data_IF_190924512564
#
_entry.id   IF_190924512564
#
_cell.length_a   1.000
_cell.length_b   1.000
_cell.length_c   1.000
_cell.angle_alpha   90.00
_cell.angle_beta   90.00
_cell.angle_gamma   90.00
#
_symmetry.space_group_name_H-M   'P 1'
#
loop_
_entity.id
_entity.type
_entity.pdbx_description
1 polymer ?
#
# COMPACT_ATOMS: atom_id res chain seq x y z
N UNK A 1 -22.06 -12.40 4.41
CA UNK A 1 -21.45 -10.78 4.07
C UNK A 1 -21.43 -9.94 5.21
N UNK A 2 -19.78 -10.10 4.42
CA UNK A 2 -19.25 -9.34 5.61
C UNK A 2 -18.86 -7.90 4.92
N UNK A 3 -19.28 -7.16 6.33
CA UNK A 3 -19.54 -5.42 6.01
C UNK A 3 -18.25 -4.98 7.10
N UNK A 4 -17.72 -3.86 6.74
CA UNK A 4 -16.61 -2.92 7.19
C UNK A 4 -16.40 -1.27 6.79
N UNK A 5 -16.45 -0.95 7.38
CA UNK A 5 -16.37 0.36 7.45
C UNK A 5 -14.88 1.32 7.26
N UNK A 6 -14.27 0.58 6.84
CA UNK A 6 -12.64 0.94 6.48
C UNK A 6 -12.15 0.53 5.07
N UNK A 7 -12.36 1.70 4.51
CA UNK A 7 -11.68 1.34 2.74
C UNK A 7 -10.73 0.91 2.34
N UNK A 8 -10.05 0.74 3.58
CA UNK A 8 -8.65 0.29 2.87
C UNK A 8 -8.53 -2.00 3.11
N UNK A 9 -10.15 -2.07 3.81
CA UNK A 9 -10.29 -2.90 3.34
C UNK A 9 -11.69 -3.57 2.72
N UNK A 10 -12.22 -3.05 2.70
CA UNK A 10 -13.54 -2.69 1.76
C UNK A 10 -13.41 -3.47 0.27
N UNK A 11 -12.21 -3.30 -0.37
CA UNK A 11 -12.33 -4.35 -1.52
C UNK A 11 -11.95 -5.69 -0.91
N UNK A 12 -11.08 -5.98 0.18
CA UNK A 12 -11.14 -7.43 0.29
C UNK A 12 -11.78 -8.19 0.73
N UNK A 13 -13.02 -6.83 1.47
CA UNK A 13 -14.15 -8.18 1.49
C UNK A 13 -15.48 -7.85 0.86
N UNK A 14 -14.89 -7.05 -0.25
CA UNK A 14 -16.31 -6.97 -1.15
C UNK A 14 -15.70 -8.39 -2.26
N UNK A 15 -14.70 -8.54 -2.06
CA UNK A 15 -14.04 -9.65 -3.14
C UNK A 15 -14.70 -11.03 -2.58
N UNK A 16 -14.46 -11.40 -1.20
CA UNK A 16 -15.41 -12.56 -0.55
C UNK A 16 -16.52 -12.76 -0.51
N UNK A 17 -17.36 -11.61 -0.17
CA UNK A 17 -18.75 -11.26 -0.86
C UNK A 17 -19.23 -11.82 -2.15
N UNK A 18 -18.41 -11.44 -3.18
CA UNK A 18 -18.62 -11.38 -4.60
C UNK A 18 -18.20 -13.41 -5.29
N UNK A 19 -17.64 -13.48 -4.09
CA UNK A 19 -17.15 -15.35 -4.40
C UNK A 19 -18.66 -16.08 -3.92
N UNK A 20 -19.20 -15.77 -2.56
CA UNK A 20 -19.89 -16.18 -1.92
C UNK A 20 -21.27 -16.05 -2.64
N UNK A 21 -21.69 -14.63 -3.58
CA UNK A 21 -22.48 -14.71 -4.18
C UNK A 21 -22.58 -15.39 -5.81
N UNK A 22 -21.66 -15.61 -6.62
CA UNK A 22 -21.16 -15.92 -7.69
C UNK A 22 -21.34 -17.61 -7.68
N UNK A 23 -20.90 -18.47 -6.01
CA UNK A 23 -20.49 -19.42 -5.31
C UNK A 23 -19.38 -19.74 -6.72
N UNK A 24 -18.09 -19.17 -7.16
CA UNK A 24 -17.41 -19.21 -8.24
C UNK A 24 -16.17 -18.76 -7.24
N UNK A 25 -14.87 -19.00 -6.78
CA UNK A 25 -13.79 -18.94 -6.45
C UNK A 25 -13.22 -18.33 -7.64
N UNK A 26 -12.97 -18.98 -8.76
CA UNK A 26 -11.88 -19.09 -10.08
C UNK A 26 -12.49 -17.90 -11.15
N UNK A 27 -13.81 -18.23 -10.94
CA UNK A 27 -14.35 -16.89 -11.66
C UNK A 27 -14.06 -15.30 -11.29
N UNK A 28 -14.16 -15.17 -10.22
CA UNK A 28 -14.35 -14.29 -9.10
C UNK A 28 -12.69 -13.44 -9.47
N UNK A 29 -11.75 -14.55 -8.85
CA UNK A 29 -10.53 -14.27 -8.88
C UNK A 29 -9.78 -13.48 -10.14
N UNK A 30 -10.23 -14.10 -11.75
CA UNK A 30 -10.14 -13.56 -12.89
C UNK A 30 -10.37 -12.56 -12.82
N UNK A 31 -12.21 -12.01 -12.80
CA UNK A 31 -12.30 -11.11 -13.14
C UNK A 31 -11.76 -9.62 -12.24
N UNK A 32 -11.42 -9.72 -10.80
CA UNK A 32 -10.89 -8.88 -10.02
C UNK A 32 -9.05 -9.30 -10.06
N UNK A 33 -8.45 -10.30 -10.70
CA UNK A 33 -7.06 -10.12 -11.41
C UNK A 33 -6.50 -10.38 -10.25
N UNK A 34 -6.53 -11.30 -9.04
CA UNK A 34 -5.72 -11.85 -8.01
C UNK A 34 -5.69 -13.42 -8.11
N UNK A 35 -5.08 -13.88 -7.28
CA UNK A 35 -4.55 -15.27 -7.18
C UNK A 35 -5.43 -16.13 -6.46
N UNK A 36 -5.81 -17.49 -6.97
CA UNK A 36 -6.39 -18.22 -5.83
C UNK A 36 -6.19 -18.43 -4.73
N UNK A 37 -4.70 -18.28 -4.34
CA UNK A 37 -3.79 -18.83 -3.23
C UNK A 37 -4.44 -17.03 -2.26
N UNK A 38 -3.97 -15.53 -3.01
CA UNK A 38 -4.26 -14.63 -2.33
C UNK A 38 -5.89 -14.68 -1.72
N UNK A 39 -6.66 -15.09 -2.25
CA UNK A 39 -8.12 -15.61 -1.88
C UNK A 39 -8.13 -16.09 -0.78
N UNK A 40 -7.90 -17.57 -0.71
CA UNK A 40 -7.50 -18.60 0.13
C UNK A 40 -7.09 -17.94 1.43
N UNK A 41 -5.77 -17.24 1.42
CA UNK A 41 -5.20 -16.17 2.38
C UNK A 41 -6.19 -15.31 3.10
N UNK A 42 -6.98 -14.36 2.32
CA UNK A 42 -7.78 -13.61 2.95
C UNK A 42 -8.58 -14.66 3.63
N UNK A 43 -9.78 -15.51 2.88
CA UNK A 43 -10.60 -16.11 3.89
C UNK A 43 -10.31 -16.94 5.30
N UNK A 44 -9.08 -17.84 5.42
CA UNK A 44 -7.90 -17.94 6.75
C UNK A 44 -8.13 -16.76 7.51
N UNK A 45 -7.87 -16.05 7.47
CA UNK A 45 -7.66 -14.20 8.16
C UNK A 45 -8.88 -13.74 8.42
N UNK A 46 -10.17 -14.03 7.58
CA UNK A 46 -11.13 -13.97 8.37
C UNK A 46 -12.07 -14.92 9.28
N UNK A 47 -12.14 -16.50 8.76
CA UNK A 47 -11.73 -17.27 9.29
C UNK A 47 -11.32 -17.32 11.10
N UNK A 48 -9.99 -16.98 11.30
CA UNK A 48 -9.47 -16.81 12.51
C UNK A 48 -9.72 -15.40 13.32
N UNK A 49 -9.78 -13.94 12.19
CA UNK A 49 -10.07 -13.17 13.30
C UNK A 49 -10.72 -12.19 12.69
N UNK A 50 -11.71 -12.29 11.90
CA UNK A 50 -12.68 -11.70 11.66
C UNK A 50 -12.41 -10.70 10.36
N UNK A 51 -13.12 -9.37 9.70
CA UNK A 51 -12.80 -8.73 9.15
C UNK A 51 -12.11 -7.69 9.02
N UNK A 52 -11.92 -7.42 10.27
CA UNK A 52 -10.59 -7.02 10.75
C UNK A 52 -8.88 -7.60 10.74
N UNK A 53 -9.26 -8.77 10.65
CA UNK A 53 -7.61 -9.48 10.28
C UNK A 53 -7.09 -9.21 8.55
N UNK A 54 -8.65 -9.02 8.18
CA UNK A 54 -8.24 -8.04 6.46
C UNK A 54 -7.40 -6.82 6.51
N UNK A 55 -6.96 -6.16 7.74
CA UNK A 55 -5.90 -4.94 7.51
C UNK A 55 -4.41 -5.18 7.14
N UNK A 56 -3.88 -4.39 6.90
CA UNK A 56 -2.58 -4.41 5.88
C UNK A 56 -1.78 -4.80 7.17
N UNK A 57 -0.83 -6.12 6.65
CA UNK A 57 0.19 -6.20 8.06
C UNK A 57 0.93 -5.13 7.76
N UNK A 58 1.40 -4.45 9.20
CA UNK A 58 2.40 -3.49 9.28
C UNK A 58 3.83 -3.59 8.43
N UNK A 59 4.10 -2.55 8.16
CA UNK A 59 5.03 -2.22 7.05
C UNK A 59 6.27 -3.07 7.80
N UNK A 60 6.88 -4.11 6.83
CA UNK A 60 8.03 -5.10 7.30
C UNK A 60 9.09 -4.67 7.71
N UNK A 61 9.82 -4.79 9.19
CA UNK A 61 10.99 -4.86 9.28
C UNK A 61 12.23 -4.57 8.85
N UNK A 62 12.20 -5.59 7.81
CA UNK A 62 13.31 -5.13 7.22
C UNK A 62 13.45 -4.41 5.89
N UNK A 63 12.29 -3.07 5.94
CA UNK A 63 11.85 -2.02 5.20
C UNK A 63 12.06 -0.41 6.32
N UNK A 64 12.40 -0.87 7.87
CA UNK A 64 12.54 0.41 8.42
C UNK A 64 13.83 0.94 8.20
N UNK A 65 13.93 2.50 7.80
CA UNK A 65 14.56 3.24 7.81
C UNK A 65 14.96 3.74 9.19
N UNK A 66 16.12 3.67 9.07
CA UNK A 66 16.40 4.67 10.60
C UNK A 66 16.33 5.49 11.01
N UNK A 67 16.33 6.57 12.23
CA UNK A 67 15.30 7.09 12.33
C UNK A 67 15.40 8.88 12.18
N UNK A 68 17.00 8.46 11.50
CA UNK A 68 18.11 10.12 11.48
C UNK A 68 17.35 9.92 10.13
N UNK A 69 17.70 9.31 9.19
CA UNK A 69 17.70 9.59 7.68
C UNK A 69 15.54 9.38 7.48
N UNK A 70 15.11 8.68 7.99
CA UNK A 70 13.65 9.40 8.33
C UNK A 70 13.47 10.98 8.54
N UNK A 71 14.09 11.30 9.60
CA UNK A 71 13.53 12.73 10.07
C UNK A 71 14.59 13.68 8.77
N UNK A 72 15.78 13.21 8.32
CA UNK A 72 16.77 14.14 6.93
C UNK A 72 15.72 13.88 5.69
N UNK A 73 14.67 13.21 5.56
CA UNK A 73 13.91 12.96 4.52
C UNK A 73 12.87 13.62 4.62
N UNK A 74 12.08 13.91 5.92
CA UNK A 74 10.99 14.87 6.20
C UNK A 74 11.38 16.26 6.32
N UNK A 75 12.58 16.68 6.97
CA UNK A 75 12.90 18.11 6.64
C UNK A 75 13.13 18.58 5.47
N UNK A 76 13.76 17.59 4.68
CA UNK A 76 13.93 17.90 3.27
C UNK A 76 13.09 18.25 2.71
N UNK A 77 12.00 17.35 2.68
CA UNK A 77 10.71 17.54 1.97
C UNK A 77 9.89 18.93 2.34
N UNK A 78 10.05 19.12 3.89
CA UNK A 78 9.21 20.58 4.23
C UNK A 78 10.26 21.28 3.76
N UNK A 79 11.63 21.71 3.44
CA UNK A 79 12.44 22.62 2.76
C UNK A 79 12.12 23.13 1.36
N UNK A 80 11.98 21.65 0.33
CA UNK A 80 12.05 21.37 -0.85
C UNK A 80 10.49 20.82 -1.31
N UNK A 81 9.02 21.30 -0.94
CA UNK A 81 8.35 20.73 -1.51
C UNK A 81 7.87 20.47 -3.08
N UNK A 82 8.45 21.13 -3.67
CA UNK A 82 8.60 21.17 -5.53
C UNK A 82 9.33 19.95 -5.88
N UNK A 83 10.65 19.80 -4.79
CA UNK A 83 11.45 18.44 -6.22
C UNK A 83 11.09 17.11 -6.03
N UNK A 84 10.84 16.75 -6.94
CA UNK A 84 10.34 15.14 -6.92
C UNK A 84 11.12 14.52 -6.45
N UNK A 85 10.76 12.97 -6.17
CA UNK A 85 11.64 11.41 -5.58
C UNK A 85 12.99 11.44 -6.06
N UNK A 86 13.24 11.54 -7.25
CA UNK A 86 14.27 11.49 -8.12
C UNK A 86 15.12 12.65 -7.11
N UNK A 87 14.85 14.06 -7.40
CA UNK A 87 15.49 15.15 -7.12
C UNK A 87 15.72 14.72 -5.52
N UNK A 88 14.97 14.24 -4.76
CA UNK A 88 14.81 14.17 -3.19
C UNK A 88 16.51 13.16 -2.97
N UNK A 89 15.69 12.15 -3.72
CA UNK A 89 17.27 10.57 -3.59
C UNK A 89 18.61 12.01 -3.72
N UNK A 90 18.78 12.23 -5.07
CA UNK A 90 20.23 12.52 -5.19
C UNK A 90 20.36 13.66 -4.31
N UNK A 91 19.80 14.55 -3.95
CA UNK A 91 20.18 15.82 -2.75
C UNK A 91 20.66 15.25 -1.42
N UNK A 92 19.83 14.22 -1.23
CA UNK A 92 19.99 13.48 -0.10
C UNK A 92 21.88 12.22 -0.04
N UNK A 93 22.00 12.04 -1.60
CA UNK A 93 22.88 11.06 -1.56
C UNK A 93 24.11 12.02 -2.12
N UNK A 94 24.23 13.46 -1.98
CA UNK A 94 24.98 14.31 -1.82
C UNK A 94 25.72 14.70 -0.22
N UNK A 95 24.11 14.61 0.59
CA UNK A 95 24.29 14.64 2.24
C UNK A 95 24.99 13.33 2.89
N UNK A 96 25.78 11.98 2.08
CA UNK A 96 25.91 10.82 2.31
C UNK A 96 24.83 9.98 2.74
N UNK A 97 23.14 10.28 2.15
CA UNK A 97 22.49 9.50 3.29
C UNK A 97 21.65 9.00 1.47
N UNK A 98 22.19 7.32 1.66
CA UNK A 98 21.60 6.52 0.25
C UNK A 98 20.46 5.91 0.88
N UNK A 99 19.59 6.55 0.40
CA UNK A 99 17.69 6.25 -0.23
C UNK A 99 17.68 5.80 -1.44
N UNK A 100 16.62 4.62 -2.14
CA UNK A 100 16.28 4.50 -3.17
C UNK A 100 15.22 5.63 -3.88
N UNK A 101 14.84 5.94 -4.52
CA UNK A 101 14.43 6.89 -5.01
C UNK A 101 12.45 6.05 -4.90
N UNK A 102 12.48 5.20 -5.13
CA UNK A 102 11.26 3.97 -5.34
C UNK A 102 10.75 3.43 -3.44
N UNK A 103 11.60 4.20 -2.76
CA UNK A 103 11.27 4.20 -1.17
C UNK A 103 9.77 4.44 -1.09
N UNK A 104 9.06 4.09 -1.02
CA UNK A 104 7.50 3.99 -0.44
C UNK A 104 7.23 5.13 0.18
N UNK A 105 8.37 5.45 1.18
CA UNK A 105 7.81 6.55 2.79
C UNK A 105 8.53 8.08 1.59
N UNK A 106 9.33 7.91 0.47
CA UNK A 106 9.95 9.54 0.50
C UNK A 106 8.21 10.10 -0.58
N UNK A 107 7.29 8.70 -0.97
CA UNK A 107 6.05 9.16 -1.58
C UNK A 107 5.30 9.72 -0.55
N UNK A 108 5.18 8.74 0.60
CA UNK A 108 4.50 9.32 1.46
C UNK A 108 4.50 10.53 2.27
N UNK A 109 5.82 11.26 2.79
CA UNK A 109 6.25 12.61 3.07
C UNK A 109 5.78 13.78 2.37
N UNK A 110 5.15 13.22 0.71
CA UNK A 110 4.99 14.24 -0.18
C UNK A 110 3.80 14.61 -0.51
N UNK A 111 2.98 13.38 -0.32
CA UNK A 111 1.70 13.31 -0.98
C UNK A 111 0.76 13.16 0.52
N UNK A 112 1.18 12.46 1.67
CA UNK A 112 0.32 12.14 2.15
C UNK A 112 -0.33 11.20 3.13
N UNK A 113 -0.49 10.22 1.63
CA UNK A 113 -1.02 9.09 1.29
C UNK A 113 -0.41 8.14 1.39
N UNK A 114 -0.44 7.26 2.33
CA UNK A 114 0.02 5.68 2.35
C UNK A 114 -0.42 5.02 1.10
N UNK A 115 0.42 5.03 0.03
CA UNK A 115 0.65 4.34 -1.07
C UNK A 115 0.17 2.87 -1.26
N UNK A 116 -1.02 2.42 -0.25
CA UNK A 116 -1.97 1.62 -0.25
C UNK A 116 -3.08 1.61 -1.50
N UNK A 117 -3.13 3.15 -1.30
CA UNK A 117 -4.71 3.69 -1.65
C UNK A 117 -3.92 4.00 -3.45
N UNK A 118 -3.01 3.29 -4.01
CA UNK A 118 -3.15 2.97 -5.67
C UNK A 118 -3.50 1.82 -6.10
N UNK A 119 -4.74 2.05 -6.28
CA UNK A 119 -5.30 1.02 -7.48
C UNK A 119 -4.21 1.04 -9.06
N UNK A 120 -4.19 0.37 -9.91
CA UNK A 120 -3.45 0.74 -10.73
C UNK A 120 -4.21 1.40 -11.67
N UNK A 121 -5.10 2.66 -11.84
CA UNK A 121 -5.47 3.20 -12.54
C UNK A 121 -6.06 4.49 -12.15
N UNK A 122 -4.56 5.62 -12.13
CA UNK A 122 -4.95 6.53 -12.65
C UNK A 122 -4.05 7.39 -13.50
N UNK A 123 -4.21 6.52 -14.67
CA UNK A 123 -3.53 7.69 -16.06
C UNK A 123 -4.49 8.55 -15.77
N UNK A 124 -3.83 9.44 -15.33
CA UNK A 124 -4.24 11.29 -15.29
C UNK A 124 -2.90 11.92 -16.19
N UNK A 125 -2.78 12.63 -17.14
CA UNK A 125 -3.37 12.98 -18.20
C UNK A 125 -2.15 13.89 -18.43
N UNK A 126 -1.76 13.85 -19.71
CA UNK A 126 -1.32 14.99 -20.50
C UNK A 126 0.51 14.67 -20.49
#
# INVERSE_FOLDING_TARGET
MLHTNNPTIKHKASLLNLAEELNNVSKTCKMIGISRDTFYRYQELVEEGGVEALVNRSPNLKNRIDATTEQAVIDYAIEFPAHNQHRTSNELRKKSIFISYRLRFIYFVKTGYPVTDFTPYEKIMT
#
